data_IF_401159425343
#
_entry.id   IF_401159425343
#
_cell.length_a   1.000
_cell.length_b   1.000
_cell.length_c   1.000
_cell.angle_alpha   90.00
_cell.angle_beta   90.00
_cell.angle_gamma   90.00
#
_symmetry.space_group_name_H-M   'P 1'
#
loop_
_entity.id
_entity.type
_entity.pdbx_description
1 polymer ?
#
# COMPACT_ATOMS: atom_id res chain seq x y z
N UNK A 1 -2.65 3.82 13.38
CA UNK A 1 -2.17 4.26 12.23
C UNK A 1 -1.65 4.11 11.59
N UNK A 2 -1.59 4.13 10.36
CA UNK A 2 -0.20 3.33 9.47
C UNK A 2 0.48 5.28 9.12
N UNK A 3 1.87 5.07 9.85
CA UNK A 3 2.48 5.87 9.68
C UNK A 3 2.91 6.37 8.24
N UNK A 4 3.48 7.45 7.64
CA UNK A 4 3.86 8.05 6.80
C UNK A 4 5.14 8.12 6.58
N UNK A 5 6.44 7.82 5.93
CA UNK A 5 7.78 8.44 5.96
C UNK A 5 8.64 8.29 4.78
N UNK A 6 9.46 9.41 5.06
CA UNK A 6 9.97 10.21 3.68
C UNK A 6 9.38 11.33 3.49
N UNK A 7 9.70 11.94 1.99
CA UNK A 7 8.80 13.00 1.55
C UNK A 7 7.73 12.83 0.81
N UNK A 8 7.25 13.94 0.57
CA UNK A 8 5.48 14.19 0.36
C UNK A 8 5.73 13.33 -1.22
N UNK A 9 4.82 12.86 -1.21
CA UNK A 9 3.39 11.55 -0.22
C UNK A 9 3.43 10.98 1.18
N UNK A 10 4.79 10.83 0.78
CA UNK A 10 5.45 9.87 2.02
C UNK A 10 4.92 8.68 1.65
N UNK A 11 5.72 7.27 1.79
CA UNK A 11 5.57 5.85 1.65
C UNK A 11 4.62 5.72 3.02
N UNK A 12 4.16 4.31 2.26
CA UNK A 12 3.29 3.65 4.28
C UNK A 12 3.44 2.15 3.68
N UNK A 13 4.22 1.54 2.57
CA UNK A 13 4.20 0.30 1.95
C UNK A 13 5.39 0.09 1.35
N UNK A 14 5.87 -1.08 1.83
CA UNK A 14 6.91 -1.70 0.58
C UNK A 14 6.02 -2.91 0.05
N UNK A 15 6.19 -2.81 -0.95
CA UNK A 15 5.66 -4.35 -1.83
C UNK A 15 7.10 -5.15 -2.21
N UNK A 16 7.09 -6.24 -1.43
CA UNK A 16 7.99 -7.41 -1.70
C UNK A 16 7.25 -9.05 -1.44
N UNK A 17 7.76 -9.96 -1.69
CA UNK A 17 7.52 -11.55 -1.78
C UNK A 17 6.33 -11.68 -2.79
N UNK A 18 5.84 -10.86 -3.39
CA UNK A 18 4.08 -10.60 -3.86
C UNK A 18 3.40 -10.05 -2.64
N UNK A 19 3.54 -9.43 -1.62
CA UNK A 19 2.83 -8.89 -0.76
C UNK A 19 3.24 -7.25 -0.43
N UNK A 20 2.46 -6.66 0.37
CA UNK A 20 2.73 -5.38 0.85
C UNK A 20 2.69 -5.20 2.80
N UNK A 21 3.71 -4.55 2.86
CA UNK A 21 4.35 -4.49 4.48
C UNK A 21 4.31 -3.35 4.66
N UNK A 22 3.64 -3.08 5.45
CA UNK A 22 4.11 -1.40 6.26
C UNK A 22 5.12 -1.60 6.51
N UNK A 23 5.64 0.22 6.71
CA UNK A 23 7.22 0.12 6.98
C UNK A 23 7.53 -0.39 7.96
N UNK A 24 7.17 -0.35 9.31
CA UNK A 24 7.30 -1.37 10.46
C UNK A 24 7.58 -2.93 10.00
N UNK A 25 6.89 -3.32 9.62
CA UNK A 25 6.66 -4.50 9.29
C UNK A 25 8.10 -5.08 8.39
N UNK A 26 8.04 -4.36 7.13
CA UNK A 26 9.29 -4.41 6.24
C UNK A 26 10.88 -4.02 7.00
N UNK A 27 10.53 -2.94 7.68
CA UNK A 27 11.93 -3.08 8.57
C UNK A 27 12.35 -4.56 9.33
N UNK A 28 11.21 -5.14 10.04
CA UNK A 28 11.62 -6.50 10.48
C UNK A 28 11.61 -7.61 10.18
N UNK A 29 11.35 -7.52 9.06
CA UNK A 29 11.33 -8.83 7.99
C UNK A 29 12.86 -8.31 7.07
N UNK A 30 13.20 -7.74 6.34
CA UNK A 30 14.42 -7.17 5.49
C UNK A 30 15.61 -6.44 6.42
N UNK A 31 15.01 -5.68 7.08
CA UNK A 31 16.52 -5.41 8.12
C UNK A 31 16.18 -3.53 7.71
N UNK A 32 16.52 -2.93 8.86
CA UNK A 32 16.31 -1.72 9.25
C UNK A 32 16.98 -0.47 7.85
N UNK A 33 18.48 -0.98 7.68
CA UNK A 33 18.68 -0.36 6.57
C UNK A 33 18.56 -0.24 5.22
N UNK A 34 18.37 -1.30 4.92
CA UNK A 34 17.96 -1.41 3.28
C UNK A 34 16.55 -0.92 3.48
N UNK A 35 15.76 -0.88 4.00
CA UNK A 35 14.17 -0.48 3.83
C UNK A 35 14.54 0.97 4.53
N UNK A 36 15.16 1.67 5.25
CA UNK A 36 15.32 3.10 5.32
C UNK A 36 15.80 4.35 4.09
N UNK A 37 17.00 3.50 3.28
CA UNK A 37 18.01 3.75 2.37
C UNK A 37 16.92 3.68 0.92
N UNK A 38 15.74 2.25 0.79
CA UNK A 38 14.21 2.52 -0.08
C UNK A 38 13.71 3.90 -0.08
N UNK A 39 13.03 4.13 1.27
CA UNK A 39 12.10 5.01 2.10
C UNK A 39 13.06 6.48 1.65
N UNK A 40 14.18 6.62 1.88
CA UNK A 40 14.80 7.36 1.68
C UNK A 40 15.11 8.24 0.30
N UNK A 41 14.97 7.34 -0.89
CA UNK A 41 15.24 6.89 -2.16
C UNK A 41 16.94 7.26 -2.19
N UNK A 42 17.75 6.87 -1.67
CA UNK A 42 19.08 6.94 -1.75
C UNK A 42 20.00 6.37 -3.00
N UNK A 43 20.55 7.25 -3.04
CA UNK A 43 21.26 6.39 -4.60
C UNK A 43 21.67 5.15 -4.60
N UNK A 44 21.17 3.69 -5.14
CA UNK A 44 21.66 2.94 -5.30
C UNK A 44 20.77 1.78 -4.40
N UNK A 45 19.44 2.65 -3.57
CA UNK A 45 18.96 1.43 -3.05
C UNK A 45 18.42 0.29 -3.85
N UNK A 46 18.45 -0.08 -5.17
CA UNK A 46 17.66 -0.67 -5.90
C UNK A 46 18.49 -2.25 -6.00
N UNK A 47 19.86 -1.86 -5.04
CA UNK A 47 20.37 -3.27 -4.87
C UNK A 47 20.15 -4.36 -3.74
N UNK A 48 19.03 -3.08 -2.73
CA UNK A 48 18.07 -4.32 -2.06
C UNK A 48 16.91 -5.16 -2.57
N UNK A 49 16.66 -6.33 -2.30
CA UNK A 49 15.64 -7.03 -3.06
C UNK A 49 15.18 -7.79 -1.84
N UNK A 50 13.80 -8.21 -1.91
CA UNK A 50 12.95 -9.32 -1.30
C UNK A 50 14.05 -10.78 -1.70
N UNK A 51 13.26 -12.13 -0.48
CA UNK A 51 13.69 -12.91 -0.63
C UNK A 51 13.98 -14.06 -2.64
N UNK A 52 13.17 -12.75 -3.26
CA UNK A 52 13.02 -13.78 -4.21
C UNK A 52 13.69 -13.33 -5.60
N UNK A 53 14.56 -12.06 -5.14
CA UNK A 53 15.45 -11.09 -5.87
C UNK A 53 15.26 -9.49 -6.32
N UNK A 54 13.42 -9.55 -5.78
CA UNK A 54 13.16 -8.53 -6.43
C UNK A 54 13.32 -7.34 -6.21
N UNK A 55 13.49 -6.11 -6.37
CA UNK A 55 13.92 -4.47 -5.99
C UNK A 55 12.63 -4.40 -5.33
N UNK A 56 12.83 -4.07 -3.79
CA UNK A 56 11.64 -3.14 -3.28
C UNK A 56 11.46 -1.96 -4.21
N UNK A 57 10.22 -1.85 -3.75
CA UNK A 57 9.33 -0.96 -4.41
C UNK A 57 8.55 -0.16 -3.45
N UNK A 58 8.48 1.36 -3.34
CA UNK A 58 7.66 1.72 -2.58
C UNK A 58 6.16 2.11 -2.57
N UNK A 59 5.01 2.65 -2.03
CA UNK A 59 3.86 2.49 -2.15
C UNK A 59 3.37 3.83 -1.32
N UNK A 60 3.00 4.71 -2.38
CA UNK A 60 3.29 5.72 -1.74
C UNK A 60 1.77 6.12 -1.06
N UNK A 61 1.26 7.03 0.04
CA UNK A 61 0.01 7.53 0.94
C UNK A 61 -0.87 8.02 -0.21
N UNK A 62 -1.91 7.31 -0.42
CA UNK A 62 -2.81 7.87 -1.00
C UNK A 62 -2.92 7.41 -2.70
N UNK A 63 -2.16 6.14 -2.63
CA UNK A 63 -2.26 4.76 -4.01
C UNK A 63 -3.24 4.02 -3.97
N UNK A 64 -3.96 4.16 -5.27
CA UNK A 64 -5.39 3.36 -5.55
C UNK A 64 -4.57 1.76 -5.14
N UNK A 65 -3.14 1.71 -5.27
CA UNK A 65 -2.91 0.28 -5.01
C UNK A 65 -3.27 -0.09 -3.47
N UNK A 66 -3.67 0.80 -2.75
CA UNK A 66 -3.49 0.39 -1.28
C UNK A 66 -4.80 -0.16 -0.64
N UNK A 67 -6.02 0.56 -1.77
CA UNK A 67 -7.61 -0.38 -1.74
C UNK A 67 -7.61 -1.70 -1.38
N UNK A 68 -8.23 -1.82 -0.31
CA UNK A 68 -8.42 -3.27 -0.28
C UNK A 68 -7.16 -3.75 0.16
N UNK A 69 -6.30 -3.37 0.28
CA UNK A 69 -4.79 -4.42 1.28
C UNK A 69 -4.81 -4.25 2.59
N UNK A 70 -3.86 -5.02 2.71
CA UNK A 70 -3.81 -5.18 4.32
C UNK A 70 -2.16 -5.84 4.37
N UNK A 71 -1.61 -5.19 5.63
CA UNK A 71 0.24 -5.66 6.02
C UNK A 71 0.12 -7.16 5.91
N UNK A 72 0.67 -7.55 4.69
CA UNK A 72 1.24 -8.92 4.84
C UNK A 72 1.46 -9.87 5.80
N UNK A 73 2.12 -9.11 6.88
CA UNK A 73 2.95 -9.82 8.03
C UNK A 73 1.49 -9.51 9.45
N UNK A 74 1.77 -11.36 9.21
CA UNK A 74 0.39 -12.23 9.90
C UNK A 74 0.42 -11.51 11.15
N UNK A 75 1.12 -11.18 11.84
CA UNK A 75 0.60 -10.48 13.04
C UNK A 75 -0.08 -8.78 13.27
N UNK A 76 0.31 -8.11 12.00
CA UNK A 76 0.14 -6.78 12.09
C UNK A 76 -1.31 -7.00 11.37
N UNK A 77 -1.71 -7.41 9.99
CA UNK A 77 -2.63 -7.59 9.25
C UNK A 77 -3.61 -5.56 9.38
N UNK A 78 -3.00 -4.90 9.50
CA UNK A 78 -3.27 -3.42 9.64
C UNK A 78 -3.91 -2.99 8.49
N UNK A 79 -4.99 -2.50 7.74
CA UNK A 79 -5.41 -1.93 6.86
C UNK A 79 -4.13 -1.13 6.43
N UNK A 80 -3.33 -1.01 4.92
CA UNK A 80 -3.05 -0.06 4.42
C UNK A 80 -3.07 1.08 3.44
N UNK A 81 -4.84 1.24 3.29
CA UNK A 81 -5.66 2.60 2.28
C UNK A 81 -5.38 3.20 3.73
N UNK A 82 -5.77 4.67 3.11
CA UNK A 82 -6.17 5.62 4.33
C UNK A 82 -7.13 5.27 5.34
N UNK A 83 -7.39 5.53 6.65
CA UNK A 83 -8.45 5.86 8.01
C UNK A 83 -9.71 5.57 7.35
N UNK A 84 -10.35 6.66 6.51
CA UNK A 84 -11.50 7.00 5.93
C UNK A 84 -11.81 6.32 4.30
N UNK A 85 -10.84 5.69 4.31
CA UNK A 85 -10.94 4.40 2.63
C UNK A 85 -12.29 3.63 3.03
N UNK A 86 -13.31 4.33 2.04
CA UNK A 86 -14.52 3.27 2.11
C UNK A 86 -14.16 1.34 1.95
N UNK A 87 -13.49 1.34 1.07
CA UNK A 87 -12.24 -0.16 1.19
C UNK A 87 -12.94 -0.99 2.70
N UNK A 88 -12.73 0.01 3.37
CA UNK A 88 -12.97 -0.75 5.04
C UNK A 88 -14.54 -0.34 5.68
N UNK A 89 -14.91 0.39 4.96
CA UNK A 89 -16.05 0.67 5.64
C UNK A 89 -17.09 -0.28 5.03
N UNK A 90 -18.33 -0.45 5.91
CA UNK A 90 -19.32 -1.73 6.31
C UNK A 90 -19.80 -1.85 4.54
N UNK A 91 -20.02 -2.83 3.74
CA UNK A 91 -21.08 -2.83 2.81
C UNK A 91 -22.31 -1.23 2.33
N UNK A 92 -22.79 -1.43 3.58
CA UNK A 92 -24.30 -0.76 3.62
C UNK A 92 -23.99 0.74 3.63
N UNK A 93 -22.63 1.20 4.04
CA UNK A 93 -21.98 2.56 4.27
C UNK A 93 -21.40 2.86 3.00
N UNK A 94 -21.24 1.61 1.65
CA UNK A 94 -20.93 1.73 0.70
C UNK A 94 -21.96 2.49 -0.69
N UNK A 95 -23.14 2.24 -0.06
CA UNK A 95 -24.34 2.32 -0.83
C UNK A 95 -24.67 4.18 -0.47
N UNK A 96 -24.16 4.63 0.57
CA UNK A 96 -24.31 6.30 1.26
C UNK A 96 -23.28 6.52 -0.13
N UNK A 97 -21.96 6.65 0.05
CA UNK A 97 -20.82 6.86 -0.87
C UNK A 97 -21.15 6.59 -2.55
N UNK A 98 -22.06 5.24 -2.85
CA UNK A 98 -22.32 5.05 -3.84
C UNK A 98 -23.30 5.62 -5.06
N UNK A 99 -23.14 6.80 -4.87
CA UNK A 99 -22.84 7.78 -6.44
C UNK A 99 -21.60 8.56 -6.64
N UNK A 100 -21.03 7.82 -7.47
CA UNK A 100 -20.48 7.91 -7.86
C UNK A 100 -21.30 9.03 -9.10
N UNK A 101 -20.79 10.42 -9.05
CA UNK A 101 -21.27 11.38 -10.30
C UNK A 101 -21.10 10.74 -11.40
N UNK A 102 -22.35 10.94 -12.36
CA UNK A 102 -23.27 10.08 -13.25
C UNK A 102 -22.25 9.89 -14.68
N UNK A 103 -20.46 10.42 -14.72
CA UNK A 103 -19.60 10.01 -15.42
C UNK A 103 -18.97 9.03 -15.91
N UNK A 104 -18.96 7.83 -15.07
CA UNK A 104 -18.44 6.86 -15.28
C UNK A 104 -19.28 5.06 -14.90
N UNK A 105 -20.70 5.47 -15.51
CA UNK A 105 -21.51 4.42 -15.96
C UNK A 105 -21.61 3.24 -16.79
N UNK A 106 -20.20 3.29 -17.59
CA UNK A 106 -20.19 3.05 -18.61
C UNK A 106 -19.02 1.67 -19.09
N UNK A 107 -18.21 1.73 -17.74
CA UNK A 107 -16.93 0.67 -18.02
C UNK A 107 -16.88 -0.59 -17.90
N UNK A 108 -18.28 -1.21 -16.76
CA UNK A 108 -18.60 -2.88 -15.96
C UNK A 108 -19.49 -3.48 -16.68
N UNK A 109 -20.44 -2.83 -17.90
CA UNK A 109 -21.57 -3.69 -18.95
C UNK A 109 -20.67 -4.30 -20.02
N UNK A 110 -19.35 -4.97 -20.00
CA UNK A 110 -18.63 -5.15 -20.80
C UNK A 110 -18.18 -6.64 -20.49
N UNK A 111 -19.08 -7.89 -19.25
CA UNK A 111 -18.30 -8.90 -19.24
C UNK A 111 -19.87 -9.88 -20.26
N UNK A 112 -19.99 -10.42 -21.29
CA UNK A 112 -21.07 -11.38 -21.93
C UNK A 112 -20.57 -12.33 -21.52
#
# INVERSE_FOLDING_TARGET
>A
MLEAFGLWPGVVAIAADAEMYCVPCAKMLYGEEPIEAVVAGEPGYEQYTDHEGNPFTVVLRGSESLHTMHCGAVACRIPLCDEWCPCYLDPEQWNQYGRLPDGRKGEYDGVS
#
